data_IF_316857391847
#
_entry.id   IF_316857391847
#
_cell.length_a   1.000
_cell.length_b   1.000
_cell.length_c   1.000
_cell.angle_alpha   90.00
_cell.angle_beta   90.00
_cell.angle_gamma   90.00
#
_symmetry.space_group_name_H-M   'P 1'
#
loop_
_entity.id
_entity.type
_entity.pdbx_description
1 polymer ?
#
# COMPACT_ATOMS: atom_id res chain seq x y z
N UNK A 1 -10.02 -5.91 -13.34
CA UNK A 1 -9.67 -7.50 -12.78
C UNK A 1 -8.68 -6.92 -11.61
N UNK A 2 -8.86 -7.93 -10.50
CA UNK A 2 -8.68 -8.28 -9.28
C UNK A 2 -7.46 -9.16 -9.40
N UNK A 3 -5.90 -8.40 -8.66
CA UNK A 3 -4.87 -9.25 -8.76
C UNK A 3 -4.91 -9.89 -7.13
N UNK A 4 -4.60 -11.03 -7.23
CA UNK A 4 -4.60 -12.34 -5.88
C UNK A 4 -3.57 -11.08 -4.90
N UNK A 5 -2.69 -10.22 -4.92
CA UNK A 5 -2.44 -9.63 -3.95
C UNK A 5 -2.59 -8.41 -3.48
N UNK A 6 -3.92 -7.21 -3.92
CA UNK A 6 -4.25 -6.77 -3.90
C UNK A 6 -5.48 -6.72 -3.45
N UNK A 7 -5.87 -5.91 -2.57
CA UNK A 7 -6.93 -5.68 -1.39
C UNK A 7 -7.54 -4.23 -1.53
N UNK A 8 -8.60 -3.78 -0.98
CA UNK A 8 -9.14 -2.56 -0.69
C UNK A 8 -8.67 -1.82 0.56
N UNK A 9 -8.51 -0.86 0.63
CA UNK A 9 -8.23 -0.21 1.74
C UNK A 9 -8.72 0.88 1.82
N UNK A 10 -9.58 1.34 3.33
CA UNK A 10 -10.21 2.55 3.68
C UNK A 10 -9.25 3.93 3.21
N UNK A 11 -8.17 3.45 4.02
CA UNK A 11 -7.26 5.27 4.18
C UNK A 11 -5.91 5.11 2.95
N UNK A 12 -5.54 4.12 2.60
CA UNK A 12 -4.88 4.27 1.45
C UNK A 12 -5.37 3.98 -0.08
N UNK A 13 -7.01 3.76 -0.28
CA UNK A 13 -7.34 3.11 -0.84
C UNK A 13 -7.43 1.97 -1.64
N UNK A 14 -6.44 1.28 -1.86
CA UNK A 14 -5.89 0.02 -1.81
C UNK A 14 -4.12 -0.19 -0.98
N UNK A 15 -3.97 -1.90 -0.76
CA UNK A 15 -2.54 -2.24 -0.36
C UNK A 15 -2.34 -3.84 -0.81
N UNK A 16 -1.29 -4.03 -0.71
CA UNK A 16 -1.14 -5.56 -0.60
C UNK A 16 -1.78 -6.25 0.30
N UNK A 17 -1.75 -7.71 0.27
CA UNK A 17 -2.37 -8.37 0.94
C UNK A 17 -1.59 -9.42 1.71
N UNK A 18 -1.22 -9.19 2.66
CA UNK A 18 -0.27 -9.34 3.74
C UNK A 18 0.18 -11.38 3.24
N UNK A 19 1.77 -11.73 3.38
CA UNK A 19 1.53 -12.85 2.98
C UNK A 19 1.20 -13.57 1.63
N UNK A 20 0.61 -12.95 0.82
CA UNK A 20 0.09 -12.90 -0.32
C UNK A 20 1.48 -13.60 -1.52
N UNK A 21 1.27 -14.81 -2.05
CA UNK A 21 2.30 -15.61 -2.44
C UNK A 21 1.56 -16.29 -3.88
N UNK A 22 1.84 -15.78 -5.05
CA UNK A 22 1.27 -16.27 -6.44
C UNK A 22 2.69 -15.68 -7.70
N UNK A 23 2.23 -16.54 -8.72
CA UNK A 23 2.95 -15.71 -9.78
C UNK A 23 2.08 -15.02 -10.88
N UNK A 24 3.03 -14.07 -10.80
CA UNK A 24 2.11 -13.15 -11.59
C UNK A 24 2.99 -12.84 -12.96
N UNK A 25 2.20 -13.19 -13.97
CA UNK A 25 2.56 -13.21 -15.74
C UNK A 25 1.58 -12.76 -16.33
N UNK A 26 1.96 -11.82 -17.19
CA UNK A 26 1.44 -11.06 -18.09
C UNK A 26 2.15 -11.60 -19.77
N UNK A 27 1.62 -10.77 -20.63
CA UNK A 27 2.70 -11.34 -22.02
C UNK A 27 3.99 -10.41 -22.24
N UNK A 28 4.81 -10.08 -21.47
CA UNK A 28 5.25 -8.48 -21.39
C UNK A 28 6.24 -9.33 -19.97
N UNK A 29 6.16 -10.09 -19.37
CA UNK A 29 6.80 -10.64 -17.73
C UNK A 29 6.37 -11.64 -16.92
N UNK A 30 6.92 -12.29 -16.40
CA UNK A 30 6.64 -13.84 -15.48
C UNK A 30 7.49 -13.28 -14.22
N UNK A 31 6.77 -13.13 -13.15
CA UNK A 31 7.59 -12.70 -11.88
C UNK A 31 6.64 -13.75 -10.81
N UNK A 32 7.70 -14.18 -9.95
CA UNK A 32 6.92 -14.66 -8.67
C UNK A 32 7.16 -13.07 -7.51
N UNK A 33 5.55 -12.99 -7.10
CA UNK A 33 4.84 -11.95 -6.28
C UNK A 33 4.65 -12.91 -4.87
N UNK A 34 5.77 -12.24 -3.90
CA UNK A 34 5.79 -13.18 -2.10
C UNK A 34 6.00 -11.40 -1.67
N UNK A 35 4.55 -11.53 -0.75
CA UNK A 35 4.53 -9.80 -0.13
C UNK A 35 4.55 -11.03 1.40
N UNK A 36 5.45 -10.07 2.27
CA UNK A 36 5.41 -10.57 3.50
C UNK A 36 4.69 -10.11 4.33
N UNK A 37 4.65 -10.64 5.49
CA UNK A 37 4.07 -10.52 6.68
C UNK A 37 3.19 -8.80 7.07
N UNK A 38 4.10 -8.00 6.42
CA UNK A 38 3.72 -6.57 6.31
C UNK A 38 3.13 -6.08 5.04
N UNK A 39 3.16 -7.07 4.32
CA UNK A 39 2.54 -6.58 3.66
C UNK A 39 3.35 -5.81 2.34
N UNK A 40 4.45 -6.26 2.42
CA UNK A 40 5.59 -5.36 1.20
C UNK A 40 6.07 -6.46 0.02
N UNK A 41 6.21 -6.18 -0.74
CA UNK A 41 7.00 -6.81 -1.56
C UNK A 41 8.41 -7.33 -1.52
N UNK A 42 9.10 -7.68 -0.81
CA UNK A 42 10.23 -7.82 0.10
C UNK A 42 10.70 -9.06 1.05
N UNK A 43 11.59 -9.30 1.62
CA UNK A 43 11.87 -9.96 2.59
C UNK A 43 11.15 -9.62 3.65
N UNK A 44 11.19 -10.41 4.80
CA UNK A 44 10.56 -9.95 6.12
C UNK A 44 11.44 -9.20 7.15
N UNK A 45 11.24 -8.15 7.46
CA UNK A 45 11.39 -7.40 8.38
C UNK A 45 10.69 -7.08 9.96
N UNK A 46 11.51 -7.04 10.78
CA UNK A 46 11.15 -6.76 12.31
C UNK A 46 10.63 -5.11 12.68
N UNK A 47 9.66 -5.04 13.26
CA UNK A 47 9.24 -4.07 13.30
C UNK A 47 10.31 -2.89 14.36
N UNK A 48 10.67 -3.48 15.46
CA UNK A 48 11.67 -3.17 16.10
C UNK A 48 12.74 -3.16 15.13
N UNK A 49 13.53 -2.33 15.15
CA UNK A 49 14.56 -2.29 14.33
C UNK A 49 15.86 -2.80 15.13
N UNK A 50 16.82 -3.75 14.45
CA UNK A 50 17.91 -4.42 15.32
C UNK A 50 18.60 -3.21 15.49
N UNK A 51 19.98 -3.78 16.12
CA UNK A 51 21.23 -2.83 16.77
C UNK A 51 21.84 -3.00 15.67
N UNK A 52 22.46 -2.03 15.52
CA UNK A 52 23.91 -1.59 14.34
C UNK A 52 23.02 -1.24 13.07
N UNK A 53 21.52 -1.30 12.87
CA UNK A 53 21.21 -1.17 11.31
C UNK A 53 20.82 0.60 10.91
N UNK A 54 20.66 0.49 10.12
CA UNK A 54 20.63 1.82 9.16
C UNK A 54 19.53 1.20 7.91
N UNK A 55 18.32 2.06 8.27
CA UNK A 55 17.17 1.61 7.58
C UNK A 55 16.97 2.75 6.62
N UNK A 56 16.63 2.49 5.43
CA UNK A 56 15.97 2.97 4.10
C UNK A 56 14.95 3.18 3.97
N UNK A 57 13.77 3.79 3.98
CA UNK A 57 12.68 3.35 3.76
C UNK A 57 12.13 4.41 2.21
N UNK A 58 11.82 3.25 1.24
CA UNK A 58 11.61 3.89 -0.01
C UNK A 58 9.82 3.62 -0.30
N UNK A 59 9.28 4.86 -0.60
CA UNK A 59 7.86 4.91 -1.46
C UNK A 59 7.98 5.69 -2.76
N UNK A 60 6.92 5.29 -3.07
CA UNK A 60 6.84 4.59 -4.44
C UNK A 60 5.06 4.26 -5.25
N UNK A 61 5.66 4.61 -6.54
CA UNK A 61 4.33 3.41 -7.30
C UNK A 61 5.31 2.47 -7.54
N UNK A 62 4.65 1.71 -9.18
CA UNK A 62 4.90 0.33 -9.75
C UNK A 62 5.93 0.41 -10.06
N UNK A 63 6.81 1.79 -10.33
CA UNK A 63 8.10 1.93 -10.19
C UNK A 63 8.90 1.19 -9.01
N UNK A 64 8.89 1.68 -8.26
CA UNK A 64 9.64 1.19 -6.85
C UNK A 64 9.13 -0.01 -6.10
N UNK A 65 8.15 -0.39 -6.35
CA UNK A 65 7.41 -1.91 -6.45
C UNK A 65 8.17 -2.77 -7.07
N UNK A 66 8.38 -2.35 -8.31
CA UNK A 66 9.64 -3.19 -9.44
C UNK A 66 8.79 -3.91 -9.95
N UNK A 67 7.55 -3.43 -10.86
CA UNK A 67 7.02 -4.05 -11.61
C UNK A 67 7.62 -4.67 -13.11
N UNK A 68 7.19 -6.23 -12.95
CA UNK A 68 7.78 -7.11 -14.00
C UNK A 68 8.98 -7.37 -13.94
N UNK A 69 9.62 -6.91 -12.60
CA UNK A 69 11.17 -7.51 -12.53
C UNK A 69 11.68 -8.69 -11.54
N UNK A 70 12.19 -9.42 -11.17
CA UNK A 70 12.23 -10.34 -9.85
C UNK A 70 12.40 -9.73 -8.55
N UNK A 71 12.17 -9.68 -7.54
CA UNK A 71 12.05 -9.17 -6.28
C UNK A 71 13.75 -8.58 -5.98
N UNK A 72 14.77 -10.05 -6.24
CA UNK A 72 16.40 -9.29 -5.84
C UNK A 72 16.59 -8.44 -7.11
N UNK A 73 15.49 -8.39 -8.36
CA UNK A 73 16.32 -7.20 -9.28
C UNK A 73 15.58 -5.90 -8.67
N UNK A 74 15.08 -5.63 -8.08
CA UNK A 74 13.92 -3.87 -7.76
C UNK A 74 15.25 -3.22 -7.63
N UNK A 75 15.01 -1.96 -7.87
CA UNK A 75 16.53 -1.52 -7.40
C UNK A 75 16.68 -1.06 -5.44
N UNK A 76 15.75 -0.93 -4.85
CA UNK A 76 15.55 -1.46 -3.51
C UNK A 76 16.85 -2.55 -3.01
N UNK A 77 16.73 -3.58 -3.91
CA UNK A 77 17.48 -4.73 -3.33
C UNK A 77 18.93 -4.95 -4.27
N UNK A 78 19.12 -4.25 -5.16
CA UNK A 78 19.94 -3.39 -5.90
C UNK A 78 20.64 -2.44 -5.17
N UNK A 79 20.18 -1.55 -4.41
CA UNK A 79 20.73 -0.08 -3.50
C UNK A 79 20.91 -0.82 -2.09
N UNK A 80 20.48 -1.93 -1.55
CA UNK A 80 20.72 -2.87 -0.47
C UNK A 80 22.30 -3.73 -0.87
N UNK A 81 22.52 -4.71 -2.15
CA UNK A 81 23.29 -5.11 -2.13
C UNK A 81 24.72 -4.31 -2.24
N UNK A 82 24.59 -2.87 -2.94
CA UNK A 82 26.01 -2.39 -3.04
C UNK A 82 26.07 -1.55 -1.89
N UNK A 83 25.27 -1.10 -0.81
CA UNK A 83 25.41 -0.68 0.83
C UNK A 83 25.86 -2.17 1.46
N UNK A 84 25.90 -3.35 1.23
CA UNK A 84 26.08 -4.52 1.94
C UNK A 84 28.06 -4.79 1.63
N UNK A 85 28.49 -4.03 0.01
CA UNK A 85 29.66 -4.23 0.29
C UNK A 85 30.54 -3.13 0.78
N UNK A 86 30.23 -1.94 1.37
CA UNK A 86 31.03 -0.82 1.89
C UNK A 86 31.42 -1.09 3.07
N UNK A 87 32.64 -0.42 3.39
CA UNK A 87 33.97 -1.34 4.36
C UNK A 87 33.51 -0.65 5.75
N UNK A 88 31.97 -1.42 6.44
CA UNK A 88 31.98 -0.77 7.37
C UNK A 88 30.93 -2.39 8.04
N UNK A 89 30.69 -2.14 9.39
CA UNK A 89 30.15 -2.95 9.61
C UNK A 89 28.62 -3.02 10.11
N UNK A 90 27.90 -1.76 10.01
CA UNK A 90 26.64 -1.26 10.03
C UNK A 90 25.71 -2.17 8.84
N UNK A 91 24.96 -2.84 9.36
CA UNK A 91 23.65 -3.16 8.55
C UNK A 91 22.99 -2.65 8.17
N UNK A 92 22.89 -2.48 6.61
CA UNK A 92 21.69 -1.64 5.47
C UNK A 92 20.84 -2.33 5.46
N UNK A 93 19.58 -2.08 5.91
CA UNK A 93 18.13 -2.66 5.48
C UNK A 93 17.25 -1.47 4.34
N UNK A 94 17.30 -1.88 3.23
CA UNK A 94 16.51 -1.06 2.25
C UNK A 94 14.89 -1.35 2.07
N UNK A 95 14.01 -0.86 2.61
CA UNK A 95 12.53 -1.35 2.59
C UNK A 95 11.68 -0.29 1.63
N UNK A 96 11.20 -1.82 0.55
CA UNK A 96 10.56 -1.67 -0.64
C UNK A 96 9.17 -1.43 0.12
N UNK A 97 8.38 -0.10 -0.43
CA UNK A 97 7.30 0.23 0.59
C UNK A 97 6.56 0.87 -0.83
N UNK A 98 6.95 0.57 -2.10
CA UNK A 98 6.09 0.70 -3.40
C UNK A 98 4.97 -0.14 -3.56
N UNK A 99 4.14 0.59 -4.02
CA UNK A 99 3.25 0.15 -4.39
C UNK A 99 2.22 0.91 -5.74
N UNK A 100 1.62 -0.02 -6.87
CA UNK A 100 1.09 0.46 -7.97
C UNK A 100 0.30 1.29 -7.50
N UNK A 101 0.24 2.64 -8.03
CA UNK A 101 -0.31 3.83 -8.43
C UNK A 101 -0.47 4.40 -7.45
N UNK A 102 0.64 4.36 -6.28
CA UNK A 102 0.75 4.99 -4.71
C UNK A 102 1.36 6.38 -5.44
N UNK A 103 0.27 7.51 -5.00
CA UNK A 103 0.92 9.12 -5.31
C UNK A 103 1.26 9.44 -4.57
N UNK A 104 1.55 10.81 -4.54
CA UNK A 104 2.64 11.53 -2.91
C UNK A 104 1.42 11.47 -1.86
N UNK A 105 -0.09 11.76 -2.14
CA UNK A 105 -0.50 11.43 -1.27
C UNK A 105 -0.78 10.20 -0.62
N UNK A 106 -0.78 9.35 -1.07
CA UNK A 106 -1.23 7.67 -0.90
C UNK A 106 0.47 7.16 0.31
N UNK A 107 1.31 8.03 -0.12
CA UNK A 107 2.87 7.36 0.00
C UNK A 107 2.96 8.09 1.63
N UNK A 108 2.21 9.77 1.38
CA UNK A 108 2.01 9.81 3.22
C UNK A 108 1.59 9.67 3.94
N UNK A 109 0.34 9.30 3.60
CA UNK A 109 -0.59 8.55 4.65
C UNK A 109 -0.18 6.80 5.10
N UNK A 110 0.67 6.68 4.04
CA UNK A 110 1.04 4.80 4.24
C UNK A 110 2.91 5.47 5.33
N UNK A 111 3.27 6.33 4.74
CA UNK A 111 4.33 6.92 6.03
C UNK A 111 3.70 6.90 7.35
N UNK A 112 2.75 7.73 7.66
CA UNK A 112 2.16 8.29 8.60
C UNK A 112 1.62 7.05 9.70
N UNK A 113 1.11 6.35 8.75
CA UNK A 113 0.49 5.13 9.85
C UNK A 113 0.94 4.14 9.81
N UNK A 114 2.28 3.82 8.58
CA UNK A 114 2.68 2.04 8.83
C UNK A 114 3.85 2.59 8.60
N UNK A 115 4.59 3.51 7.38
CA UNK A 115 6.42 3.60 7.38
C UNK A 115 7.06 3.48 8.86
N UNK A 116 6.43 4.60 9.79
CA UNK A 116 6.85 5.56 10.67
C UNK A 116 7.43 4.51 11.59
N UNK A 117 6.32 3.09 11.62
CA UNK A 117 6.56 2.44 12.43
C UNK A 117 8.08 1.31 12.31
N UNK A 118 8.29 1.25 11.17
CA UNK A 118 9.50 0.51 10.46
C UNK A 118 10.82 1.02 11.62
N UNK A 119 10.85 2.61 12.28
CA UNK A 119 11.82 2.92 12.34
C UNK A 119 12.94 3.37 11.49
N UNK A 120 12.50 4.29 10.58
CA UNK A 120 13.94 4.13 9.35
C UNK A 120 14.66 5.72 9.32
N UNK A 121 15.61 5.24 9.48
CA UNK A 121 16.24 6.71 9.09
C UNK A 121 16.79 7.47 8.22
N UNK A 122 16.09 7.01 7.11
CA UNK A 122 16.14 7.63 6.06
C UNK A 122 14.70 7.52 5.14
N UNK A 123 14.08 8.38 4.68
CA UNK A 123 12.67 8.17 3.85
C UNK A 123 13.13 8.75 2.23
N UNK A 124 12.66 7.76 1.73
CA UNK A 124 13.20 8.55 0.09
C UNK A 124 11.95 8.32 -0.35
N UNK A 125 11.73 9.29 -1.56
CA UNK A 125 9.91 9.10 -2.08
C UNK A 125 10.60 9.50 -3.55
N UNK A 126 10.17 8.05 -4.41
CA UNK A 126 10.39 8.28 -5.92
C UNK A 126 9.20 8.38 -6.16
N UNK A 127 8.66 10.07 -6.52
CA UNK A 127 8.17 10.52 -7.30
C UNK A 127 8.39 10.45 -8.98
N UNK A 128 6.86 9.57 -9.33
CA UNK A 128 6.76 9.94 -11.08
C UNK A 128 5.70 10.95 -11.27
N UNK A 129 5.84 11.70 -12.99
CA UNK A 129 4.89 12.52 -13.19
C UNK A 129 3.26 12.23 -13.23
N UNK A 130 3.00 10.57 -13.40
CA UNK A 130 1.52 10.17 -13.11
C UNK A 130 1.04 10.51 -11.59
N UNK A 131 1.92 10.86 -10.16
CA UNK A 131 1.20 10.50 -9.16
C UNK A 131 0.39 12.07 -9.35
N UNK A 132 0.84 13.27 -10.26
CA UNK A 132 0.22 13.86 -10.00
C UNK A 132 -1.42 13.82 -10.60
N UNK A 133 -1.83 13.08 -11.60
CA UNK A 133 -2.95 12.62 -12.01
C UNK A 133 -3.39 11.73 -10.80
N UNK A 134 -2.71 10.84 -10.13
CA UNK A 134 -2.98 9.77 -9.50
C UNK A 134 -3.56 10.35 -8.21
N UNK A 135 -2.88 11.61 -7.75
CA UNK A 135 -3.36 12.74 -6.40
C UNK A 135 -4.84 12.91 -6.88
N UNK A 136 -4.75 13.55 -8.56
CA UNK A 136 -6.01 14.27 -8.25
C UNK A 136 -7.57 13.71 -8.46
N UNK A 137 -7.07 12.20 -8.71
CA UNK A 137 -8.17 11.51 -8.84
C UNK A 137 -8.58 10.67 -7.43
N UNK A 138 -7.85 10.28 -6.98
CA UNK A 138 -7.73 9.94 -5.76
C UNK A 138 -8.92 10.94 -4.62
N UNK A 139 -7.83 12.58 -4.71
CA UNK A 139 -8.59 13.52 -4.11
C UNK A 139 -10.15 13.65 -4.09
N UNK A 140 -10.77 13.23 -5.21
CA UNK A 140 -12.38 13.29 -5.22
C UNK A 140 -12.99 12.24 -4.34
N UNK A 141 -12.37 11.26 -3.77
CA UNK A 141 -12.63 10.07 -2.64
C UNK A 141 -11.65 10.33 -1.43
N UNK A 142 -10.65 11.17 -1.14
CA UNK A 142 -10.19 11.50 0.35
C UNK A 142 -11.16 12.63 1.07
N UNK A 143 -10.61 12.17 2.16
CA UNK A 143 -10.92 13.22 3.75
C UNK A 143 -9.96 14.28 3.86
N UNK A 144 -10.29 15.14 4.46
CA UNK A 144 -9.52 16.01 4.62
C UNK A 144 -9.60 17.06 6.07
N UNK A 145 -8.72 16.92 7.23
CA UNK A 145 -9.00 17.35 8.42
C UNK A 145 -8.54 18.72 8.04
N UNK A 146 -9.05 19.43 9.00
CA UNK A 146 -8.89 21.16 8.91
C UNK A 146 -8.02 21.96 8.38
N UNK A 147 -7.11 21.56 8.37
CA UNK A 147 -5.73 22.26 8.20
C UNK A 147 -5.42 21.56 6.43
N UNK A 148 -6.63 20.77 5.88
CA UNK A 148 -6.71 20.02 4.44
C UNK A 148 -5.24 18.94 4.50
N UNK A 149 -4.94 18.38 5.18
CA UNK A 149 -4.14 17.12 5.47
C UNK A 149 -5.29 15.97 5.18
N UNK A 150 -4.97 15.05 4.15
CA UNK A 150 -5.71 13.60 3.79
C UNK A 150 -5.40 12.80 5.33
N UNK A 151 -6.61 12.47 5.45
CA UNK A 151 -6.90 11.62 6.82
C UNK A 151 -7.69 10.32 6.38
N UNK A 152 -8.34 9.98 4.96
CA UNK A 152 -8.46 8.54 4.94
C UNK A 152 -9.26 8.85 3.17
N UNK A 153 -9.32 8.00 2.40
CA UNK A 153 -9.06 7.10 1.32
C UNK A 153 -10.71 6.32 1.05
N UNK A 154 -11.71 7.35 0.61
CA UNK A 154 -12.97 6.59 0.66
C UNK A 154 -12.97 5.76 -0.63
N UNK A 155 -13.50 4.31 -0.78
CA UNK A 155 -13.83 3.88 -1.87
C UNK A 155 -15.36 3.93 -1.88
N UNK A 156 -15.41 4.65 -3.14
CA UNK A 156 -17.30 4.80 -3.95
C UNK A 156 -17.65 3.64 -4.99
N UNK A 157 -18.48 3.14 -4.52
CA UNK A 157 -19.04 2.18 -5.30
C UNK A 157 -20.42 2.70 -6.14
N UNK A 158 -20.18 2.99 -7.33
CA UNK A 158 -20.76 3.24 -8.39
C UNK A 158 -21.63 2.42 -9.04
N UNK A 159 -23.25 1.93 -9.16
CA UNK A 159 -23.96 1.35 -9.95
C UNK A 159 -23.70 1.81 -11.29
N UNK A 160 -23.03 0.93 -12.33
CA UNK A 160 -22.75 1.11 -13.64
C UNK A 160 -23.72 1.22 -14.47
N UNK A 161 -25.02 0.59 -14.35
CA UNK A 161 -26.44 0.93 -15.25
C UNK A 161 -27.22 2.13 -14.65
N UNK A 162 -26.83 2.62 -13.58
CA UNK A 162 -27.80 3.55 -13.23
C UNK A 162 -27.10 5.00 -12.79
N UNK A 163 -25.92 4.95 -13.06
CA UNK A 163 -24.83 6.08 -12.93
C UNK A 163 -25.27 7.09 -11.33
N UNK A 164 -24.86 5.88 -10.71
CA UNK A 164 -25.93 6.66 -9.22
C UNK A 164 -24.64 5.89 -8.03
N UNK A 165 -24.18 6.95 -7.34
CA UNK A 165 -23.60 6.44 -6.18
C UNK A 165 -24.23 5.75 -4.98
N UNK A 166 -24.40 4.49 -5.12
CA UNK A 166 -25.24 3.44 -4.24
C UNK A 166 -24.78 2.69 -2.95
N UNK A 167 -23.50 2.84 -2.95
CA UNK A 167 -23.29 3.17 -1.10
C UNK A 167 -21.78 3.73 -0.84
N UNK A 168 -21.37 4.09 0.40
CA UNK A 168 -20.09 4.32 0.61
C UNK A 168 -19.91 3.32 1.96
N UNK A 169 -18.89 2.49 1.87
CA UNK A 169 -18.49 1.56 3.03
C UNK A 169 -17.32 2.53 3.47
N UNK A 170 -17.91 2.79 5.01
CA UNK A 170 -17.07 3.76 6.13
C UNK A 170 -16.41 2.90 7.44
N UNK A 171 -15.35 2.45 7.21
CA UNK A 171 -15.09 1.95 8.66
C UNK A 171 -14.85 3.30 9.16
N UNK A 172 -14.78 3.29 10.44
CA UNK A 172 -14.15 4.61 11.58
C UNK A 172 -12.82 3.77 11.97
N UNK A 173 -11.56 4.67 11.58
CA UNK A 173 -10.53 4.39 10.90
C UNK A 173 -9.74 3.84 13.12
N UNK A 174 -10.67 4.45 14.21
CA UNK A 174 -10.29 4.28 15.86
C UNK A 174 -11.04 3.21 16.36
N UNK A 175 -12.55 3.33 16.17
CA UNK A 175 -13.43 2.19 16.63
C UNK A 175 -13.29 1.09 15.63
N UNK A 176 -13.33 0.74 14.85
CA UNK A 176 -13.68 -0.53 13.71
C UNK A 176 -15.17 -0.52 13.52
N UNK A 177 -15.39 0.35 13.80
CA UNK A 177 -17.60 0.54 13.74
C UNK A 177 -17.40 0.99 12.12
N UNK A 178 -18.80 0.09 11.58
CA UNK A 178 -18.98 0.25 9.72
C UNK A 178 -20.46 0.88 9.74
N UNK A 179 -20.61 1.76 8.67
CA UNK A 179 -22.35 2.26 8.28
C UNK A 179 -22.19 1.68 7.02
N UNK A 180 -23.57 0.97 7.08
CA UNK A 180 -24.19 0.57 5.55
C UNK A 180 -25.32 0.95 5.55
N UNK A 181 -25.69 2.15 4.57
CA UNK A 181 -26.87 2.74 4.16
C UNK A 181 -27.43 2.26 3.08
N UNK A 182 -28.69 0.98 3.03
CA UNK A 182 -28.74 0.83 1.85
C UNK A 182 -30.25 0.89 0.92
N UNK A 183 -30.49 1.00 0.20
CA UNK A 183 -31.87 1.10 -0.68
C UNK A 183 -32.98 -0.11 -0.04
N UNK A 184 -34.06 0.83 0.60
CA UNK A 184 -35.44 0.48 0.51
C UNK A 184 -35.74 -0.53 0.07
N UNK A 185 -36.60 -1.92 -0.07
CA UNK A 185 -36.92 -2.91 -0.60
C UNK A 185 -36.54 -3.87 -1.62
N UNK A 186 -35.13 -4.42 -0.91
CA UNK A 186 -34.17 -5.59 -1.60
C UNK A 186 -34.01 -6.18 -0.08
N UNK A 187 -34.06 -7.85 -0.25
CA UNK A 187 -33.85 -8.64 0.73
C UNK A 187 -31.87 -8.38 0.89
N UNK A 188 -31.01 -8.25 2.05
CA UNK A 188 -29.57 -8.28 2.20
C UNK A 188 -29.41 -9.41 2.86
N UNK A 189 -28.57 -10.41 2.81
CA UNK A 189 -28.14 -11.58 3.90
C UNK A 189 -26.75 -11.00 4.40
N UNK A 190 -26.30 -10.95 5.60
CA UNK A 190 -25.05 -10.83 6.89
C UNK A 190 -24.11 -12.10 7.19
N UNK A 191 -23.24 -11.85 7.18
CA UNK A 191 -22.53 -13.12 8.39
C UNK A 191 -21.45 -12.41 8.11
N UNK A 192 -21.10 -12.62 9.39
CA UNK A 192 -19.60 -12.02 10.21
C UNK A 192 -19.35 -13.30 11.22
N UNK A 193 -17.89 -14.50 10.76
CA UNK A 193 -17.86 -15.70 11.43
C UNK A 193 -16.78 -14.92 11.92
N UNK A 194 -16.30 -15.16 13.62
CA UNK A 194 -14.97 -14.72 13.93
C UNK A 194 -14.67 -16.04 14.95
N UNK A 195 -13.57 -17.00 14.40
CA UNK A 195 -13.15 -17.97 15.61
C UNK A 195 -11.96 -16.78 16.39
N UNK A 196 -12.01 -17.26 17.15
CA UNK A 196 -11.07 -16.53 18.17
C UNK A 196 -10.33 -15.41 18.20
#
# INVERSE_FOLDING_TARGET
MRFFYMQDDSLLHHRFVPNANGRYKTLEFDTDYKLNALGLRDHEYSLQKPPNTFRILMLGDSFTEGDGVMSHETFSKVLEARLRKLPTTMRFEVINAGVPSYSSMLEYLYLKHYGLQLNPDVVMIHFDLSDIYDDIEYAKSARFDENGNPVDATIKCEDVELKKEVGIAKTDPVTGEYFIALPTGRYYAYYADVKG
#
